data_IF_338887442413
#
_entry.id   IF_338887442413
#
_cell.length_a   1.000
_cell.length_b   1.000
_cell.length_c   1.000
_cell.angle_alpha   90.00
_cell.angle_beta   90.00
_cell.angle_gamma   90.00
#
_symmetry.space_group_name_H-M   'P 1'
#
loop_
_entity.id
_entity.type
_entity.pdbx_description
1 polymer ?
#
# COMPACT_ATOMS: atom_id res chain seq x y z
N UNK A 1 -3.05 19.55 -16.63
CA UNK A 1 -3.72 19.77 -17.85
C UNK A 1 -2.49 18.58 -19.06
N UNK A 2 -3.06 17.04 -18.69
CA UNK A 2 -2.94 15.78 -19.00
C UNK A 2 -3.89 14.92 -20.07
N UNK A 3 -5.09 15.48 -20.36
CA UNK A 3 -5.88 14.98 -21.29
C UNK A 3 -5.54 14.78 -22.75
N UNK A 4 -4.98 15.55 -23.57
CA UNK A 4 -3.82 15.09 -24.42
C UNK A 4 -3.23 14.15 -24.93
N UNK A 5 -2.82 13.68 -23.96
CA UNK A 5 -1.69 12.31 -24.60
C UNK A 5 -2.43 10.90 -23.86
N UNK A 6 -3.45 11.24 -23.27
CA UNK A 6 -4.32 10.21 -23.02
C UNK A 6 -5.42 9.74 -23.93
N UNK A 7 -6.16 10.69 -24.27
CA UNK A 7 -7.11 10.67 -25.60
C UNK A 7 -6.37 10.81 -26.79
N UNK A 8 -4.96 11.18 -27.23
CA UNK A 8 -3.72 10.54 -28.22
C UNK A 8 -3.67 9.05 -28.21
N UNK A 9 -3.23 8.12 -27.03
CA UNK A 9 -3.22 6.80 -27.07
C UNK A 9 -4.09 6.18 -27.30
N UNK A 10 -5.16 6.48 -26.68
CA UNK A 10 -6.72 5.79 -27.05
C UNK A 10 -7.62 5.64 -28.49
N UNK A 11 -6.54 6.82 -29.36
CA UNK A 11 -7.48 6.77 -30.45
C UNK A 11 -8.50 7.67 -30.46
N UNK A 12 -8.59 8.52 -29.15
CA UNK A 12 -9.93 9.59 -29.57
C UNK A 12 -9.70 10.84 -29.18
N UNK A 13 -9.28 11.45 -30.15
CA UNK A 13 -8.60 12.99 -29.53
C UNK A 13 -10.11 13.86 -30.00
N UNK A 14 -11.13 13.24 -30.10
CA UNK A 14 -12.53 14.04 -30.18
C UNK A 14 -13.11 14.45 -28.65
N UNK A 15 -12.47 13.41 -27.58
CA UNK A 15 -12.57 13.49 -26.08
C UNK A 15 -12.24 14.87 -25.56
N UNK A 16 -10.88 15.09 -26.08
CA UNK A 16 -10.09 16.13 -25.44
C UNK A 16 -10.62 17.69 -24.77
N UNK A 17 -11.89 17.58 -25.68
CA UNK A 17 -12.44 18.78 -25.20
C UNK A 17 -13.56 18.76 -23.53
N UNK A 18 -13.45 17.60 -23.68
CA UNK A 18 -14.50 17.30 -22.43
C UNK A 18 -13.86 16.36 -21.00
N UNK A 19 -12.62 16.57 -21.24
CA UNK A 19 -11.70 16.03 -19.82
C UNK A 19 -12.19 16.56 -18.41
N UNK A 20 -12.74 17.46 -18.86
CA UNK A 20 -12.85 18.11 -17.61
C UNK A 20 -14.77 18.55 -17.22
N UNK A 21 -15.40 18.21 -18.38
CA UNK A 21 -16.88 18.10 -18.14
C UNK A 21 -17.34 17.22 -17.09
N UNK A 22 -18.56 18.18 -16.38
CA UNK A 22 -19.72 17.66 -15.53
C UNK A 22 -20.76 17.40 -15.70
N UNK A 23 -21.08 17.67 -17.19
CA UNK A 23 -22.55 17.99 -17.40
C UNK A 23 -22.70 16.42 -18.18
N UNK A 24 -23.92 16.75 -18.49
CA UNK A 24 -23.76 15.30 -20.10
C UNK A 24 -22.90 14.71 -20.86
N UNK A 25 -21.82 16.03 -21.43
CA UNK A 25 -20.96 15.40 -22.36
C UNK A 25 -19.47 14.75 -20.88
N UNK A 26 -19.76 15.32 -20.26
CA UNK A 26 -18.37 14.81 -18.95
C UNK A 26 -19.19 12.48 -18.63
N UNK A 27 -20.89 12.82 -18.45
CA UNK A 27 -21.06 11.53 -18.48
C UNK A 27 -21.21 10.51 -19.93
N UNK A 28 -21.24 11.19 -20.79
CA UNK A 28 -21.13 10.75 -22.47
C UNK A 28 -19.60 10.23 -22.11
N UNK A 29 -18.58 11.24 -22.44
CA UNK A 29 -17.34 10.74 -22.25
C UNK A 29 -16.76 9.75 -21.59
N UNK A 30 -17.39 9.47 -20.52
CA UNK A 30 -16.99 8.41 -19.42
C UNK A 30 -18.03 7.16 -19.55
N UNK A 31 -19.17 6.74 -20.39
CA UNK A 31 -19.49 5.72 -20.95
C UNK A 31 -18.68 5.13 -21.89
N UNK A 32 -18.23 6.55 -22.86
CA UNK A 32 -17.74 5.92 -23.91
C UNK A 32 -16.21 5.27 -23.36
N UNK A 33 -15.53 5.99 -22.58
CA UNK A 33 -14.02 5.18 -21.88
C UNK A 33 -14.19 4.19 -21.41
N UNK A 34 -15.59 4.00 -20.67
CA UNK A 34 -16.01 1.93 -19.94
C UNK A 34 -16.39 1.33 -20.80
N UNK A 35 -16.79 2.06 -21.82
CA UNK A 35 -17.21 0.66 -22.76
C UNK A 35 -15.73 0.71 -23.93
N UNK A 36 -15.14 1.65 -24.43
CA UNK A 36 -13.57 1.28 -24.74
C UNK A 36 -12.81 0.36 -23.86
N UNK A 37 -12.53 0.50 -22.38
CA UNK A 37 -11.58 -0.37 -21.39
C UNK A 37 -12.27 -1.59 -21.21
N UNK A 38 -13.64 -2.00 -21.77
CA UNK A 38 -13.99 -3.32 -21.32
C UNK A 38 -13.67 -4.18 -22.85
N UNK A 39 -13.19 -2.91 -23.97
CA UNK A 39 -13.19 -3.81 -25.34
C UNK A 39 -11.72 -4.78 -25.62
N UNK A 40 -10.75 -4.74 -24.56
CA UNK A 40 -9.52 -4.94 -24.46
C UNK A 40 -8.86 -5.48 -22.96
N UNK A 41 -8.40 -6.69 -23.03
CA UNK A 41 -7.74 -6.85 -21.40
C UNK A 41 -6.82 -6.01 -20.90
N UNK A 42 -6.89 -5.85 -19.45
CA UNK A 42 -5.44 -4.83 -18.74
C UNK A 42 -4.30 -5.03 -19.03
N UNK A 43 -3.90 -6.05 -19.44
CA UNK A 43 -2.25 -6.42 -20.04
C UNK A 43 -2.26 -5.77 -21.55
N UNK A 44 -3.36 -5.51 -22.37
CA UNK A 44 -2.97 -4.56 -23.58
C UNK A 44 -2.92 -3.15 -23.21
N UNK A 45 -4.16 -2.37 -22.31
CA UNK A 45 -3.43 -0.73 -21.70
C UNK A 45 -2.45 -0.70 -20.96
N UNK A 46 -2.35 -1.75 -19.86
CA UNK A 46 -0.79 -1.69 -19.27
C UNK A 46 0.35 -1.35 -20.30
N UNK A 47 0.48 -2.09 -21.37
CA UNK A 47 1.40 -1.96 -22.54
C UNK A 47 1.26 -0.75 -23.38
N UNK A 48 -0.25 -0.25 -23.21
CA UNK A 48 -0.36 1.21 -24.29
C UNK A 48 0.00 2.25 -23.58
N UNK A 49 -0.24 1.97 -22.13
CA UNK A 49 0.23 2.94 -21.42
C UNK A 49 1.45 3.68 -20.64
N UNK A 50 2.33 2.22 -21.06
CA UNK A 50 3.47 2.43 -20.60
C UNK A 50 4.58 3.82 -20.34
N UNK A 51 4.49 3.72 -21.90
CA UNK A 51 4.98 4.79 -22.14
C UNK A 51 4.75 6.91 -22.39
N UNK A 52 3.33 6.55 -21.80
CA UNK A 52 2.83 7.41 -22.05
C UNK A 52 2.75 8.51 -20.72
N UNK A 53 2.98 9.71 -20.84
CA UNK A 53 3.04 10.78 -19.36
C UNK A 53 1.55 11.13 -19.43
N UNK A 54 0.90 10.00 -19.17
CA UNK A 54 -0.75 10.07 -18.69
C UNK A 54 -0.81 9.26 -17.25
N UNK A 55 -1.57 9.85 -16.08
CA UNK A 55 -1.67 9.30 -14.77
C UNK A 55 -2.53 7.87 -15.02
N UNK A 56 -2.36 7.07 -15.75
CA UNK A 56 -3.25 6.20 -15.34
C UNK A 56 -2.28 4.81 -15.29
N UNK A 57 -2.76 3.66 -14.61
CA UNK A 57 -2.21 2.75 -13.34
C UNK A 57 -3.30 1.84 -13.71
N UNK A 58 -2.80 0.88 -13.52
CA UNK A 58 -3.21 -0.46 -13.18
C UNK A 58 -4.43 -0.38 -12.39
N UNK A 59 -5.29 -1.21 -11.71
CA UNK A 59 -5.88 -1.61 -10.40
C UNK A 59 -5.75 -3.06 -10.23
N UNK A 60 -4.44 -2.97 -9.30
CA UNK A 60 -3.65 -4.62 -8.72
C UNK A 60 -4.75 -4.91 -7.84
N UNK A 61 -4.73 -6.55 -7.94
CA UNK A 61 -4.93 -7.15 -6.86
C UNK A 61 -3.95 -6.77 -5.36
N UNK A 62 -4.23 -6.68 -4.07
CA UNK A 62 -3.18 -7.00 -3.39
C UNK A 62 -1.96 -7.82 -3.35
N UNK A 63 -2.37 -9.29 -3.41
CA UNK A 63 -0.86 -10.15 -4.04
C UNK A 63 -0.54 -9.51 -5.08
N UNK A 64 -0.99 -9.29 -6.39
CA UNK A 64 0.01 -8.30 -7.34
C UNK A 64 0.57 -7.35 -6.94
N UNK A 65 0.06 -6.45 -6.02
CA UNK A 65 0.41 -5.22 -5.30
C UNK A 65 1.90 -5.60 -4.50
N UNK A 66 1.38 -6.79 -3.97
CA UNK A 66 2.92 -7.36 -2.93
C UNK A 66 4.44 -7.57 -3.74
N UNK A 67 3.75 -7.88 -4.64
CA UNK A 67 4.72 -8.00 -5.24
C UNK A 67 5.48 -6.82 -6.66
N UNK A 68 5.00 -6.16 -6.14
CA UNK A 68 4.40 -4.66 -7.11
C UNK A 68 6.61 -4.39 -6.97
N UNK A 69 7.37 -4.04 -8.17
CA UNK A 69 8.75 -3.92 -8.13
C UNK A 69 8.74 -2.95 -7.13
N UNK A 70 7.85 -1.45 -7.06
CA UNK A 70 8.23 -0.44 -6.59
C UNK A 70 8.50 -0.64 -4.82
N UNK A 71 7.33 -1.81 -4.69
CA UNK A 71 7.52 -1.76 -3.03
C UNK A 71 8.86 -2.81 -2.67
N UNK A 72 8.97 -3.91 -3.77
CA UNK A 72 10.22 -4.57 -2.99
C UNK A 72 11.26 -3.48 -3.61
N UNK A 73 11.73 -2.90 -4.19
CA UNK A 73 13.06 -1.99 -4.37
C UNK A 73 12.73 -0.74 -3.09
N UNK A 74 12.09 -0.85 -2.77
CA UNK A 74 11.55 0.02 -1.32
C UNK A 74 11.82 -1.18 0.04
N UNK A 75 11.77 -2.22 0.07
CA UNK A 75 11.95 -2.82 0.71
C UNK A 75 10.73 -2.95 1.87
N UNK A 76 9.08 -2.88 1.17
CA UNK A 76 7.73 -2.21 1.86
C UNK A 76 7.76 -3.79 2.30
N UNK A 77 7.30 -5.45 1.65
CA UNK A 77 6.38 -6.24 2.30
C UNK A 77 7.61 -7.08 2.67
N UNK A 78 8.38 -6.56 4.08
CA UNK A 78 9.48 -7.63 4.63
C UNK A 78 8.47 -8.74 4.82
N UNK A 79 9.28 -10.37 4.83
CA UNK A 79 8.78 -11.17 5.87
C UNK A 79 9.59 -11.33 7.12
N UNK A 80 8.71 -11.66 8.11
CA UNK A 80 8.67 -11.38 9.47
C UNK A 80 8.40 -12.16 10.52
N UNK A 81 8.91 -13.15 10.89
CA UNK A 81 8.59 -14.16 11.79
C UNK A 81 7.07 -15.32 10.73
N UNK A 82 7.70 -15.31 9.38
CA UNK A 82 6.84 -16.05 8.48
C UNK A 82 5.94 -15.18 7.89
N UNK A 83 5.61 -14.11 8.41
CA UNK A 83 4.55 -13.10 8.53
C UNK A 83 4.84 -11.97 7.40
N UNK A 84 4.33 -11.85 6.25
CA UNK A 84 4.40 -10.43 5.32
C UNK A 84 3.73 -9.91 5.53
N UNK A 85 4.04 -8.18 6.13
CA UNK A 85 3.77 -7.21 6.61
C UNK A 85 4.70 -6.08 6.18
N UNK A 86 4.16 -4.76 6.05
CA UNK A 86 4.55 -3.87 5.77
C UNK A 86 5.63 -2.58 6.40
N UNK A 87 6.17 -2.48 5.90
CA UNK A 87 8.18 -1.36 6.46
C UNK A 87 6.97 -0.20 6.71
N UNK A 88 7.34 0.96 7.24
CA UNK A 88 7.37 1.70 7.14
C UNK A 88 7.22 2.79 6.28
N UNK A 89 6.26 3.31 5.57
CA UNK A 89 6.08 3.92 4.06
C UNK A 89 7.21 5.15 3.87
N UNK A 90 7.13 5.69 5.13
CA UNK A 90 8.64 6.54 4.92
C UNK A 90 9.94 6.56 5.28
N UNK A 91 10.89 6.98 4.19
CA UNK A 91 12.08 6.70 4.26
C UNK A 91 12.85 7.99 4.69
N UNK A 92 13.48 7.69 5.71
CA UNK A 92 14.19 8.57 6.18
C UNK A 92 16.11 8.64 6.21
N UNK A 93 16.46 9.37 5.07
CA UNK A 93 17.98 9.77 5.34
C UNK A 93 18.83 9.47 7.20
N UNK A 94 19.32 8.50 7.21
CA UNK A 94 20.26 8.10 8.64
C UNK A 94 19.23 7.02 8.89
N UNK A 95 18.37 6.90 8.88
CA UNK A 95 17.73 6.28 9.85
C UNK A 95 17.09 4.72 8.50
N UNK A 96 17.85 3.91 9.14
CA UNK A 96 17.49 2.36 8.44
C UNK A 96 16.43 1.72 9.27
N UNK A 97 15.35 1.20 9.10
CA UNK A 97 13.80 0.71 9.04
C UNK A 97 14.86 -0.81 9.16
N UNK A 98 14.88 -1.59 10.61
CA UNK A 98 14.89 -3.08 11.12
C UNK A 98 14.05 -3.46 12.09
N UNK A 99 13.55 -4.63 11.85
CA UNK A 99 13.05 -5.32 12.36
C UNK A 99 14.28 -6.14 13.90
N UNK A 100 13.96 -5.45 15.39
CA UNK A 100 14.91 -6.01 16.61
C UNK A 100 14.35 -7.07 17.00
N UNK A 101 13.64 -7.12 16.96
CA UNK A 101 12.56 -8.19 17.90
C UNK A 101 11.67 -8.71 17.27
N UNK A 102 11.48 -10.26 17.25
CA UNK A 102 9.80 -10.07 17.14
C UNK A 102 8.71 -9.70 18.06
N UNK A 103 7.52 -9.91 17.53
CA UNK A 103 6.14 -9.78 18.52
C UNK A 103 6.36 -10.36 19.53
N UNK A 104 5.65 -9.91 20.82
CA UNK A 104 6.16 -10.40 22.24
C UNK A 104 4.92 -11.32 22.18
N UNK A 105 4.89 -12.24 22.84
CA UNK A 105 3.78 -12.79 23.43
C UNK A 105 3.50 -12.34 24.60
N UNK A 106 2.52 -12.70 24.70
CA UNK A 106 1.19 -11.91 25.78
C UNK A 106 2.51 -12.21 27.35
N UNK A 107 2.49 -11.38 28.30
CA UNK A 107 3.15 -11.02 29.24
C UNK A 107 4.74 -11.43 29.26
N UNK A 108 4.83 -11.36 28.26
CA UNK A 108 6.68 -11.69 28.05
C UNK A 108 7.39 -10.83 28.62
N UNK A 109 7.05 -9.40 28.55
CA UNK A 109 7.92 -8.56 29.59
C UNK A 109 7.47 -8.17 31.03
N UNK A 110 6.45 -8.56 31.40
CA UNK A 110 5.68 -8.19 32.63
C UNK A 110 6.78 -8.21 33.68
N UNK A 111 7.43 -9.53 33.71
CA UNK A 111 8.24 -9.26 35.06
C UNK A 111 9.70 -8.43 34.87
N UNK A 112 9.94 -8.14 34.02
CA UNK A 112 10.98 -7.45 33.73
C UNK A 112 10.75 -5.85 33.90
N UNK A 113 10.27 -5.59 33.59
CA UNK A 113 9.47 -4.52 33.37
C UNK A 113 8.83 -3.78 35.33
N UNK A 114 7.81 -4.85 36.04
CA UNK A 114 7.81 -4.77 37.41
C UNK A 114 9.23 -4.36 38.10
N UNK A 115 10.32 -5.14 37.90
CA UNK A 115 11.45 -5.03 38.40
C UNK A 115 11.99 -3.67 38.38
N UNK A 116 12.26 -3.29 36.77
CA UNK A 116 12.79 -1.67 36.33
C UNK A 116 11.52 -0.60 36.82
N UNK A 117 10.19 -1.15 37.18
CA UNK A 117 9.76 -0.18 38.19
C UNK A 117 9.96 -0.47 39.50
N UNK A 118 10.33 -0.93 39.92
CA UNK A 118 11.23 -1.23 41.77
C UNK A 118 10.70 -2.16 42.59
N UNK A 119 9.91 -3.02 41.84
CA UNK A 119 9.01 -4.10 42.44
C UNK A 119 9.96 -4.96 43.10
N UNK A 120 9.85 -5.47 44.64
CA UNK A 120 10.29 -6.64 45.00
C UNK A 120 10.07 -8.11 44.21
N UNK A 121 11.27 -8.82 44.27
CA UNK A 121 10.45 -9.70 43.75
C UNK A 121 9.45 -10.91 44.57
N UNK A 122 9.34 -10.62 45.93
CA UNK A 122 8.22 -11.40 46.51
C UNK A 122 7.23 -10.53 46.53
N UNK A 123 6.75 -9.23 46.14
CA UNK A 123 5.76 -8.15 45.63
C UNK A 123 4.93 -9.09 43.94
N UNK A 124 6.19 -8.83 43.25
CA UNK A 124 5.65 -9.88 41.60
C UNK A 124 5.10 -11.08 42.14
N UNK A 125 5.79 -11.91 42.98
CA UNK A 125 5.49 -13.16 42.88
C UNK A 125 3.91 -13.11 43.56
N UNK A 126 3.81 -12.98 44.65
CA UNK A 126 2.24 -12.07 44.94
C UNK A 126 0.97 -11.88 43.86
N UNK A 127 1.86 -10.94 43.11
CA UNK A 127 1.04 -10.45 41.94
C UNK A 127 0.64 -11.52 40.69
N UNK A 128 1.63 -12.63 40.53
CA UNK A 128 1.16 -13.87 40.25
C UNK A 128 0.47 -14.31 40.60
N UNK A 129 0.60 -14.73 41.90
CA UNK A 129 -0.17 -16.04 42.82
C UNK A 129 -1.64 -15.30 42.63
N UNK A 130 -2.08 -13.78 42.31
CA UNK A 130 -3.31 -13.37 42.96
C UNK A 130 -3.95 -13.51 41.58
N UNK A 131 -3.57 -13.73 39.92
CA UNK A 131 -3.81 -13.34 38.53
C UNK A 131 -3.63 -12.58 38.23
N UNK A 132 -3.08 -11.13 38.71
CA UNK A 132 -3.44 -9.90 38.03
C UNK A 132 -2.39 -9.77 37.06
N UNK A 133 -0.96 -10.77 37.40
CA UNK A 133 -0.06 -10.87 36.12
C UNK A 133 0.21 -12.13 35.72
#
# INVERSE_FOLDING_TARGET
>A
MHAAPFCDAIGRPDLKPFGLARDADGARTRRELETLFASLPLAHWAVQFESVDCGVTPVLSFEEAMEHPQLRVRGMPPEIDGLRQFAPPLKMSGLDFAVRSPAPEVGADGTALLRAAGYAEADIEALRAQGVI
#
